data_IF_576190248613
#
_entry.id   IF_576190248613
#
_cell.length_a   1.000
_cell.length_b   1.000
_cell.length_c   1.000
_cell.angle_alpha   90.00
_cell.angle_beta   90.00
_cell.angle_gamma   90.00
#
_symmetry.space_group_name_H-M   'P 1'
#
loop_
_entity.id
_entity.type
_entity.pdbx_description
1 polymer ?
#
# COMPACT_ATOMS: atom_id res chain seq x y z
N UNK A 1 -12.68 27.85 0.42
CA UNK A 1 -12.23 27.82 2.16
C UNK A 1 -12.94 26.36 2.85
N UNK A 2 -12.52 25.62 2.77
CA UNK A 2 -10.59 25.12 2.75
C UNK A 2 -10.22 24.98 2.24
N UNK A 3 -8.41 25.02 1.76
CA UNK A 3 -7.69 23.96 1.28
C UNK A 3 -6.83 23.65 2.37
N UNK A 4 -6.34 22.28 2.30
CA UNK A 4 -5.31 21.79 3.39
C UNK A 4 -6.19 20.66 4.33
N UNK A 5 -7.19 19.93 3.99
CA UNK A 5 -7.06 18.05 4.50
C UNK A 5 -6.89 16.84 3.55
N UNK A 6 -5.53 16.86 3.00
CA UNK A 6 -5.18 15.98 2.40
C UNK A 6 -5.51 14.58 3.17
N UNK A 7 -6.45 13.69 2.69
CA UNK A 7 -6.57 12.62 3.59
C UNK A 7 -5.20 11.43 3.82
N UNK A 8 -5.12 10.41 5.10
CA UNK A 8 -4.21 10.35 5.25
C UNK A 8 -3.57 8.98 4.82
N UNK A 9 -3.30 8.39 4.17
CA UNK A 9 -3.02 6.64 4.70
C UNK A 9 -2.18 5.67 5.04
N UNK A 10 -2.23 5.20 5.52
CA UNK A 10 -1.31 4.77 6.57
C UNK A 10 -1.60 3.44 6.27
N UNK A 11 -0.29 2.86 5.64
CA UNK A 11 0.08 1.66 5.29
C UNK A 11 -0.02 0.38 6.53
N UNK A 12 0.30 0.57 7.74
CA UNK A 12 0.01 -0.50 8.61
C UNK A 12 -1.58 -0.72 9.13
N UNK A 13 -2.74 0.48 8.61
CA UNK A 13 -3.61 -0.26 8.51
C UNK A 13 -4.14 -1.23 7.99
N UNK A 14 -3.36 -2.05 7.02
CA UNK A 14 -3.73 -3.06 5.95
C UNK A 14 -3.01 -4.17 7.02
N UNK A 15 -2.28 -4.48 8.44
CA UNK A 15 -2.53 -5.39 9.44
C UNK A 15 -3.33 -5.65 10.21
N UNK A 16 -4.32 -4.47 9.95
CA UNK A 16 -5.90 -5.23 10.45
C UNK A 16 -6.51 -5.74 9.71
N UNK A 17 -6.16 -6.08 8.65
CA UNK A 17 -7.07 -6.99 7.87
C UNK A 17 -7.84 -6.19 7.08
N UNK A 18 -8.98 -7.06 5.92
CA UNK A 18 -10.16 -6.43 4.64
C UNK A 18 -10.60 -7.63 4.92
N UNK A 19 -11.80 -7.63 4.47
CA UNK A 19 -12.83 -8.89 4.25
C UNK A 19 -12.30 -9.94 3.75
N UNK A 20 -11.62 -10.09 2.79
CA UNK A 20 -10.83 -11.10 1.60
C UNK A 20 -8.99 -10.92 1.62
N UNK A 21 -8.51 -10.12 2.61
CA UNK A 21 -7.03 -9.63 2.95
C UNK A 21 -6.81 -10.08 4.32
N UNK A 22 -6.31 -11.12 4.98
CA UNK A 22 -5.67 -11.39 6.19
C UNK A 22 -5.32 -10.18 6.62
N UNK A 23 -4.70 -10.28 8.00
CA UNK A 23 -4.18 -9.46 8.65
C UNK A 23 -2.34 -9.67 8.25
N UNK A 24 -2.63 -10.69 8.27
CA UNK A 24 -0.78 -11.14 8.16
C UNK A 24 -0.27 -11.34 6.85
N UNK A 25 -1.50 -10.94 5.80
CA UNK A 25 -1.17 -10.72 3.89
C UNK A 25 -0.83 -9.25 4.36
N UNK A 26 -1.93 -8.57 5.00
CA UNK A 26 -1.93 -7.34 4.69
C UNK A 26 -0.63 -6.55 5.64
N UNK A 27 -0.18 -7.08 6.58
CA UNK A 27 0.95 -6.52 7.12
C UNK A 27 2.30 -7.16 6.45
N UNK A 28 2.24 -8.07 5.45
CA UNK A 28 3.40 -8.42 4.35
C UNK A 28 2.99 -7.20 3.59
N UNK A 29 2.31 -6.92 2.86
CA UNK A 29 2.35 -6.03 1.89
C UNK A 29 2.70 -4.50 2.39
N UNK A 30 2.46 -4.30 3.62
CA UNK A 30 2.85 -2.85 4.19
C UNK A 30 4.18 -2.89 4.15
N UNK A 31 5.18 -3.86 4.36
CA UNK A 31 6.35 -3.86 4.89
C UNK A 31 7.32 -3.98 3.40
N UNK A 32 6.24 -4.85 2.72
CA UNK A 32 7.28 -4.06 1.17
C UNK A 32 6.88 -2.97 0.78
N UNK A 33 6.18 -2.51 0.89
CA UNK A 33 5.81 -0.84 0.32
C UNK A 33 6.91 -0.28 1.32
N UNK A 34 6.79 -0.13 2.32
CA UNK A 34 7.91 0.26 3.34
C UNK A 34 8.83 0.22 2.87
N UNK A 35 9.53 -0.82 2.34
CA UNK A 35 10.91 -0.94 1.78
C UNK A 35 10.74 -0.81 0.67
N UNK A 36 10.03 -0.77 -0.42
CA UNK A 36 10.61 0.10 -1.21
C UNK A 36 9.93 1.68 -1.32
N UNK A 37 9.52 1.81 -1.10
CA UNK A 37 9.22 3.62 -1.00
C UNK A 37 10.71 4.03 -0.10
N UNK A 38 11.06 3.53 0.87
CA UNK A 38 12.66 3.69 1.25
C UNK A 38 13.56 3.75 0.60
N UNK A 39 13.86 2.69 0.19
CA UNK A 39 14.88 2.18 -0.81
C UNK A 39 15.12 2.74 -1.78
N UNK A 40 13.80 3.86 -2.72
CA UNK A 40 13.71 4.75 -3.97
C UNK A 40 13.82 6.28 -3.29
N UNK A 41 14.13 6.06 -1.72
CA UNK A 41 14.37 7.76 -1.41
C UNK A 41 13.07 8.76 -1.07
N UNK A 42 12.08 8.19 -1.31
CA UNK A 42 10.50 8.47 -0.58
C UNK A 42 11.00 8.35 0.70
N UNK A 43 10.06 9.94 1.04
CA UNK A 43 10.36 10.68 2.72
C UNK A 43 8.67 9.90 2.96
N UNK A 44 8.41 9.25 4.63
CA UNK A 44 7.54 9.58 4.86
C UNK A 44 6.35 10.75 4.72
N UNK A 45 5.13 10.60 5.17
CA UNK A 45 4.40 11.89 4.56
C UNK A 45 4.29 11.91 3.19
N UNK A 46 4.80 11.75 2.58
CA UNK A 46 5.45 12.00 0.90
C UNK A 46 3.36 12.11 0.05
N UNK A 47 3.28 13.53 -0.81
CA UNK A 47 2.28 13.65 -1.26
C UNK A 47 1.90 12.54 -2.58
N UNK A 48 0.61 11.49 -2.28
CA UNK A 48 0.37 10.89 -3.36
C UNK A 48 -0.86 11.39 -4.10
N UNK A 49 -0.61 11.75 -5.83
CA UNK A 49 -1.02 12.55 -6.49
C UNK A 49 -2.02 11.15 -7.10
N UNK A 50 -3.72 10.98 -7.36
CA UNK A 50 -4.14 10.22 -7.91
C UNK A 50 -5.41 11.12 -9.27
N UNK A 51 -5.21 10.67 -10.40
CA UNK A 51 -5.89 11.22 -11.55
C UNK A 51 -6.25 10.17 -12.31
N UNK A 52 -7.65 10.77 -13.15
CA UNK A 52 -8.24 9.15 -13.91
C UNK A 52 -9.71 9.98 -13.49
N UNK A 53 -10.23 8.50 -13.36
CA UNK A 53 -12.36 8.31 -13.27
C UNK A 53 -11.68 8.84 -11.44
N UNK A 54 -11.22 8.74 -10.77
CA UNK A 54 -11.10 9.40 -9.83
C UNK A 54 -9.98 10.17 -9.47
N UNK A 55 -10.21 10.54 -8.45
CA UNK A 55 -9.25 11.75 -8.36
C UNK A 55 -8.82 12.37 -6.90
N UNK A 56 -7.71 12.70 -6.35
CA UNK A 56 -7.65 13.08 -4.92
C UNK A 56 -6.16 13.21 -4.38
N UNK A 57 -5.98 13.53 -3.85
CA UNK A 57 -4.62 14.12 -2.72
C UNK A 57 -3.92 13.43 -1.57
N UNK A 58 -3.33 12.63 -1.31
CA UNK A 58 -2.92 11.99 -0.37
C UNK A 58 -1.69 12.04 0.51
N UNK A 59 -1.48 11.86 1.65
CA UNK A 59 0.19 11.39 2.41
C UNK A 59 -0.20 10.38 2.69
N UNK A 60 1.22 9.72 2.22
CA UNK A 60 1.26 8.48 2.53
C UNK A 60 2.09 8.37 3.88
N UNK A 61 2.28 6.96 4.32
CA UNK A 61 2.69 7.29 5.70
C UNK A 61 2.76 5.40 5.81
N UNK A 62 4.38 5.03 6.67
CA UNK A 62 4.62 3.88 6.74
C UNK A 62 5.75 3.81 8.28
N UNK A 63 5.65 2.57 8.50
CA UNK A 63 6.43 2.34 9.47
C UNK A 63 7.82 2.43 9.27
N UNK A 64 9.09 3.05 10.08
CA UNK A 64 10.03 2.67 9.89
C UNK A 64 11.14 1.36 9.18
N UNK A 65 11.75 1.57 8.20
CA UNK A 65 12.42 0.50 8.00
C UNK A 65 13.65 -0.22 8.71
N UNK A 66 13.60 -1.06 8.51
CA UNK A 66 14.61 -1.76 9.73
C UNK A 66 15.55 -2.97 8.56
N UNK A 67 16.51 -3.08 9.27
CA UNK A 67 17.71 -3.96 8.29
C UNK A 67 17.29 -5.37 8.31
N UNK A 68 16.41 -5.66 9.11
CA UNK A 68 15.70 -6.83 8.86
C UNK A 68 14.71 -7.05 7.49
N UNK A 69 13.86 -6.11 7.65
CA UNK A 69 13.29 -5.60 6.39
C UNK A 69 13.86 -5.39 5.45
N UNK A 70 14.34 -4.93 5.11
CA UNK A 70 15.37 -4.86 4.12
C UNK A 70 15.90 -6.22 3.13
N UNK A 71 17.04 -6.80 4.35
CA UNK A 71 16.87 -8.60 4.40
C UNK A 71 16.15 -9.49 3.77
N UNK A 72 14.91 -9.06 4.32
CA UNK A 72 13.43 -10.12 3.82
C UNK A 72 13.49 -9.88 2.32
N UNK A 73 12.96 -8.09 2.37
CA UNK A 73 12.48 -8.08 0.76
C UNK A 73 13.70 -7.44 0.10
N UNK A 74 14.91 -7.78 -0.41
CA UNK A 74 15.70 -7.77 -1.27
C UNK A 74 15.46 -8.26 -2.61
N UNK A 75 14.90 -8.72 -2.99
CA UNK A 75 14.16 -9.09 -4.28
C UNK A 75 12.89 -7.82 -4.46
N UNK A 76 13.47 -7.05 -5.20
CA UNK A 76 13.32 -5.63 -5.63
C UNK A 76 11.94 -5.41 -6.32
N UNK A 77 11.74 -6.50 -7.70
CA UNK A 77 10.80 -7.19 -8.38
C UNK A 77 9.59 -7.49 -7.38
N UNK A 78 9.73 -8.24 -6.63
CA UNK A 78 8.66 -8.97 -5.68
C UNK A 78 8.27 -7.66 -4.60
N UNK A 79 9.24 -7.41 -4.45
CA UNK A 79 8.70 -6.15 -3.21
C UNK A 79 8.48 -5.01 -3.93
N UNK A 80 8.73 -4.26 -5.21
CA UNK A 80 7.79 -3.69 -5.73
C UNK A 80 6.62 -3.93 -6.20
N UNK A 81 6.19 -4.96 -6.58
CA UNK A 81 4.67 -5.31 -6.94
C UNK A 81 3.90 -5.79 -5.46
N UNK A 82 4.26 -5.85 -4.44
CA UNK A 82 3.77 -6.23 -3.60
C UNK A 82 3.40 -4.94 -3.21
N UNK A 83 4.43 -3.87 -2.85
CA UNK A 83 4.63 -2.79 -2.37
C UNK A 83 3.22 -1.78 -2.82
N UNK A 84 3.27 -2.26 -4.71
CA UNK A 84 2.05 -1.69 -5.55
C UNK A 84 0.89 -2.00 -4.90
N UNK A 85 0.28 -3.13 -4.84
CA UNK A 85 -0.98 -3.97 -3.99
C UNK A 85 -0.81 -2.96 -2.66
N UNK A 86 -0.38 -3.24 -1.52
CA UNK A 86 -0.42 -2.50 -0.95
C UNK A 86 -1.39 -0.59 -1.11
N UNK A 87 -0.49 0.25 -1.90
CA UNK A 87 -0.84 1.44 -1.98
C UNK A 87 -2.87 1.60 -2.71
N UNK A 88 -2.61 0.40 -3.82
CA UNK A 88 -3.90 0.16 -4.62
C UNK A 88 -4.76 -0.09 -3.72
N UNK A 89 -4.70 -1.06 -2.55
CA UNK A 89 -5.37 -1.34 -1.91
C UNK A 89 -6.24 -0.38 -0.89
N UNK A 90 -5.64 0.46 -0.27
CA UNK A 90 -6.06 1.51 0.78
C UNK A 90 -6.49 2.79 -0.20
N UNK A 91 -5.81 3.11 -1.31
CA UNK A 91 -6.54 3.96 -2.27
C UNK A 91 -7.86 2.96 -2.57
N UNK A 92 -8.43 2.20 -2.95
CA UNK A 92 -9.28 1.68 -3.35
C UNK A 92 -10.26 2.05 -2.36
N UNK A 93 -9.93 1.49 -1.57
CA UNK A 93 -10.94 1.37 -0.46
C UNK A 93 -10.92 2.82 0.29
N UNK A 94 -10.45 3.90 -0.01
CA UNK A 94 -10.78 5.42 0.17
C UNK A 94 -11.44 6.32 -0.97
N UNK A 95 -11.25 5.44 -1.95
CA UNK A 95 -11.71 6.57 -3.55
C UNK A 95 -13.02 5.67 -3.53
N UNK A 96 -13.40 4.70 -3.54
CA UNK A 96 -15.13 3.37 -3.45
C UNK A 96 -15.59 3.39 -2.29
N UNK A 97 -16.74 2.97 -2.40
CA UNK A 97 -17.51 1.79 -1.62
C UNK A 97 -17.17 0.60 -1.42
N UNK A 98 -16.17 0.04 -2.16
CA UNK A 98 -15.99 -1.28 -2.42
C UNK A 98 -15.19 -1.40 -0.98
N UNK A 99 -15.59 -2.32 -0.34
CA UNK A 99 -14.83 -3.20 1.07
C UNK A 99 -14.78 -4.68 0.75
N UNK A 100 -14.70 -5.24 -0.67
CA UNK A 100 -14.32 -6.36 -0.91
C UNK A 100 -13.14 -6.45 -1.86
N UNK A 101 -11.72 -6.61 -1.92
CA UNK A 101 -10.59 -6.55 -2.48
C UNK A 101 -10.23 -7.67 -2.48
N UNK A 102 -10.79 -8.85 -3.74
CA UNK A 102 -9.90 -10.21 -3.69
C UNK A 102 -8.65 -10.25 -4.49
N UNK A 103 -8.06 -11.47 -4.59
CA UNK A 103 -6.48 -11.63 -5.47
C UNK A 103 -6.96 -12.23 -6.64
N UNK A 104 -6.33 -11.51 -7.75
CA UNK A 104 -7.06 -12.99 -8.89
C UNK A 104 -6.13 -13.94 -8.55
N UNK A 105 -7.55 -14.67 -9.42
CA UNK A 105 -7.46 -16.44 -8.87
C UNK A 105 -6.65 -16.71 -10.79
N UNK A 106 -5.33 -16.68 -10.47
CA UNK A 106 -4.45 -17.53 -11.93
C UNK A 106 -4.66 -18.74 -11.83
N UNK A 107 -5.65 -19.54 -13.70
CA UNK A 107 -6.30 -20.32 -12.99
C UNK A 107 -4.81 -21.61 -13.54
N UNK A 108 -5.09 -23.36 -12.73
CA UNK A 108 -4.15 -24.52 -12.44
C UNK A 108 -3.11 -24.86 -13.63
N UNK A 109 -3.41 -23.66 -14.68
CA UNK A 109 -2.24 -24.25 -15.35
C UNK A 109 -2.54 -25.44 -16.52
N UNK A 110 -2.98 -25.93 -15.69
CA UNK A 110 -3.24 -27.56 -16.59
C UNK A 110 -4.82 -27.32 -17.86
#
# INVERSE_FOLDING_TARGET
MNSDNAVILKLQELATGLPAITPAFGACLAEAAAVCLEGNGHKNGVELLVSGHFSGRFKLYWPDVTQQMRRCWNDYEVTTEHGAYAIAILLIHELTQFTLIERSFKGTGI
#
